data_IF_924782516175
#
_entry.id   IF_924782516175
#
_cell.length_a   1.000
_cell.length_b   1.000
_cell.length_c   1.000
_cell.angle_alpha   90.00
_cell.angle_beta   90.00
_cell.angle_gamma   90.00
#
_symmetry.space_group_name_H-M   'P 1'
#
loop_
_entity.id
_entity.type
_entity.pdbx_description
1 polymer ?
#
# COMPACT_ATOMS: atom_id res chain seq x y z
N UNK A 1 5.29 12.22 4.68
CA UNK A 1 6.52 10.68 5.69
C UNK A 1 6.16 9.86 5.41
N UNK A 2 7.29 8.85 5.05
CA UNK A 2 7.38 7.33 4.43
C UNK A 2 6.35 6.87 6.00
N UNK A 3 5.48 6.00 4.93
CA UNK A 3 4.95 5.43 5.96
C UNK A 3 5.94 4.07 6.51
N UNK A 4 5.77 3.39 8.09
CA UNK A 4 6.23 2.73 8.06
C UNK A 4 5.68 2.10 9.48
N UNK A 5 5.14 0.64 9.29
CA UNK A 5 5.16 -0.65 10.33
C UNK A 5 4.06 -0.13 11.38
N UNK A 6 3.34 0.41 10.83
CA UNK A 6 1.98 1.07 11.66
C UNK A 6 1.41 2.18 11.68
N UNK A 7 1.80 3.50 11.29
CA UNK A 7 1.73 4.86 10.37
C UNK A 7 1.35 4.68 9.59
N UNK A 8 -0.39 3.85 9.22
CA UNK A 8 -1.19 3.62 7.74
C UNK A 8 -1.90 4.91 7.46
N UNK A 9 -2.22 5.25 6.35
CA UNK A 9 -3.43 6.57 6.49
C UNK A 9 -4.59 5.66 6.35
N UNK A 10 -5.57 6.66 7.49
CA UNK A 10 -6.80 5.99 7.16
C UNK A 10 -7.69 5.24 6.41
N UNK A 11 -7.51 5.48 5.36
CA UNK A 11 -7.91 4.36 3.98
C UNK A 11 -7.20 3.10 4.13
N UNK A 12 -5.84 3.26 4.48
CA UNK A 12 -5.52 1.55 4.48
C UNK A 12 -5.94 0.70 5.86
N UNK A 13 -6.51 1.46 6.82
CA UNK A 13 -6.06 1.01 8.21
C UNK A 13 -7.86 -0.37 8.04
N UNK A 14 -8.46 0.26 7.12
CA UNK A 14 -9.64 -0.58 6.74
C UNK A 14 -9.31 -1.96 5.96
N UNK A 15 -8.46 -2.00 5.41
CA UNK A 15 -7.81 -2.91 4.41
C UNK A 15 -6.81 -3.78 5.25
N UNK A 16 -6.67 -5.64 4.70
CA UNK A 16 -6.10 -6.31 4.95
C UNK A 16 -4.74 -6.17 5.04
N UNK A 17 -3.99 -6.76 5.60
CA UNK A 17 -2.55 -6.58 6.60
C UNK A 17 -1.96 -6.52 4.92
N UNK A 18 -1.69 -8.17 4.57
CA UNK A 18 -1.10 -7.87 3.02
C UNK A 18 -1.28 -6.81 1.69
N UNK A 19 -2.10 -6.36 2.18
CA UNK A 19 -3.08 -5.00 1.19
C UNK A 19 -2.30 -3.78 1.36
N UNK A 20 -2.36 -3.29 2.78
CA UNK A 20 -1.66 -2.16 3.56
C UNK A 20 -0.71 -2.18 3.10
N UNK A 21 0.68 -3.05 3.31
CA UNK A 21 1.83 -3.50 3.96
C UNK A 21 2.44 -3.13 1.75
N UNK A 22 1.67 -3.92 1.22
CA UNK A 22 2.03 -3.64 -0.07
C UNK A 22 1.81 -2.28 -0.71
N UNK A 23 0.91 -1.72 -0.47
CA UNK A 23 0.29 -0.56 -1.05
C UNK A 23 1.49 0.74 -0.03
N UNK A 24 1.71 0.33 1.32
CA UNK A 24 2.57 1.64 1.52
C UNK A 24 4.09 1.36 1.14
N UNK A 25 4.14 0.30 0.68
CA UNK A 25 5.66 -0.34 -0.27
C UNK A 25 5.36 1.02 -1.48
N UNK A 26 4.23 0.94 -2.46
CA UNK A 26 4.71 1.63 -3.36
C UNK A 26 4.28 3.38 -3.11
N UNK A 27 3.55 3.21 -2.57
CA UNK A 27 3.27 4.84 -1.65
C UNK A 27 4.70 5.95 -1.38
N UNK A 28 5.03 4.86 -0.52
CA UNK A 28 6.43 5.52 -0.20
C UNK A 28 7.74 5.79 -1.50
N UNK A 29 7.65 4.86 -2.54
CA UNK A 29 8.19 5.04 -3.56
C UNK A 29 7.64 6.68 -4.12
N UNK A 30 6.05 6.51 -4.61
CA UNK A 30 5.53 7.65 -5.46
C UNK A 30 5.81 8.89 -4.59
N UNK A 31 5.77 8.83 -3.02
CA UNK A 31 6.29 10.13 -2.19
C UNK A 31 7.40 10.62 -1.99
N UNK A 32 8.42 9.44 -2.25
CA UNK A 32 9.95 10.09 -2.90
C UNK A 32 10.03 10.71 -3.89
N UNK A 33 9.20 10.33 -4.77
CA UNK A 33 9.53 10.80 -6.36
C UNK A 33 8.72 12.08 -6.28
N UNK A 34 7.59 12.01 -6.00
CA UNK A 34 6.21 13.70 -6.10
C UNK A 34 6.40 14.06 -5.16
N UNK A 35 6.30 13.62 -3.65
CA UNK A 35 6.12 14.17 -3.04
C UNK A 35 4.62 14.68 -2.39
N UNK A 36 3.77 14.07 -2.86
CA UNK A 36 2.12 13.95 -3.25
C UNK A 36 1.99 12.85 -2.31
N UNK A 37 1.28 13.18 -0.99
CA UNK A 37 0.99 12.32 -0.30
C UNK A 37 -0.60 12.20 -0.84
N UNK A 38 -1.55 12.87 -1.13
CA UNK A 38 -2.64 12.28 -1.41
C UNK A 38 -2.82 11.23 -2.69
N UNK A 39 -1.92 11.35 -3.99
CA UNK A 39 -1.92 10.84 -4.80
C UNK A 39 -1.12 9.50 -4.70
N UNK A 40 0.23 9.30 -3.61
CA UNK A 40 0.73 8.46 -3.39
C UNK A 40 -0.34 7.39 -3.12
N UNK A 41 -1.20 7.94 -1.16
CA UNK A 41 -2.07 7.03 -1.11
C UNK A 41 -3.24 6.29 -1.84
N UNK A 42 -3.92 7.23 -2.83
CA UNK A 42 -4.62 6.90 -3.95
C UNK A 42 -4.29 5.99 -4.66
N UNK A 43 -2.50 5.79 -5.28
CA UNK A 43 -2.08 5.52 -6.11
C UNK A 43 -1.48 4.06 -6.05
N UNK A 44 -0.93 3.67 -4.75
CA UNK A 44 -0.25 2.58 -3.88
C UNK A 44 -1.80 1.75 -3.47
N UNK A 45 -2.94 1.91 -3.33
CA UNK A 45 -3.45 1.35 -2.68
C UNK A 45 -4.31 0.76 -4.22
N UNK A 46 -4.44 1.27 -5.31
CA UNK A 46 -4.78 0.84 -6.58
C UNK A 46 -3.65 -0.27 -7.08
N UNK A 47 -2.55 0.18 -7.21
CA UNK A 47 -2.02 -0.99 -7.82
C UNK A 47 -1.44 -1.78 -6.70
N UNK A 48 -1.51 -1.88 -5.53
CA UNK A 48 -1.91 -3.20 -4.48
C UNK A 48 -2.99 -4.43 -4.90
N UNK A 49 -3.69 -3.46 -4.76
CA UNK A 49 -4.95 -4.09 -5.44
C UNK A 49 -5.10 -5.25 -6.75
N UNK A 50 -4.51 -4.30 -7.72
CA UNK A 50 -3.89 -5.25 -9.00
C UNK A 50 -2.92 -5.88 -9.35
N UNK A 51 -1.81 -5.80 -7.97
CA UNK A 51 -1.02 -6.86 -7.68
C UNK A 51 -1.62 -7.84 -7.63
N UNK A 52 -2.26 -7.47 -6.13
CA UNK A 52 -3.04 -9.30 -5.76
C UNK A 52 -3.80 -9.47 -6.32
N UNK A 53 -4.60 -8.86 -7.23
CA UNK A 53 -5.21 -9.57 -8.72
C UNK A 53 -4.91 -10.82 -9.06
N UNK A 54 -3.43 -10.09 -9.90
CA UNK A 54 -2.55 -10.62 -10.78
C UNK A 54 -2.27 -11.94 -9.90
N UNK A 55 -1.61 -11.81 -8.77
CA UNK A 55 -0.79 -12.48 -7.58
C UNK A 55 -1.67 -13.05 -6.46
N UNK A 56 -2.65 -13.87 -6.76
CA UNK A 56 -3.40 -14.29 -5.42
C UNK A 56 -2.87 -15.12 -4.56
N UNK A 57 -1.87 -16.05 -4.81
CA UNK A 57 -0.89 -16.87 -3.84
C UNK A 57 -0.38 -15.87 -2.75
N UNK A 58 -0.06 -14.43 -3.39
CA UNK A 58 0.75 -13.96 -2.29
C UNK A 58 -0.12 -13.10 -1.00
N UNK A 59 -1.45 -13.52 -1.31
CA UNK A 59 -2.55 -13.40 -0.40
C UNK A 59 -2.53 -13.73 0.57
N UNK A 60 -1.92 -15.34 0.60
CA UNK A 60 -1.85 -15.65 1.98
C UNK A 60 -0.76 -15.84 3.30
N UNK A 61 0.62 -15.49 2.48
CA UNK A 61 1.71 -15.31 3.46
C UNK A 61 1.75 -14.04 4.48
N UNK A 62 0.78 -14.37 5.37
CA UNK A 62 1.23 -14.15 6.71
C UNK A 62 0.51 -15.08 7.83
N UNK A 63 0.81 -15.87 8.00
CA UNK A 63 0.94 -17.05 8.72
C UNK A 63 1.95 -16.70 10.27
#
# INVERSE_FOLDING_TARGET
>A
MPWYNGDYPPSYKNQPKYLREKAVEIANEILKENGDESIAIATGLKQARQYFEDHPQEREDTN
#
